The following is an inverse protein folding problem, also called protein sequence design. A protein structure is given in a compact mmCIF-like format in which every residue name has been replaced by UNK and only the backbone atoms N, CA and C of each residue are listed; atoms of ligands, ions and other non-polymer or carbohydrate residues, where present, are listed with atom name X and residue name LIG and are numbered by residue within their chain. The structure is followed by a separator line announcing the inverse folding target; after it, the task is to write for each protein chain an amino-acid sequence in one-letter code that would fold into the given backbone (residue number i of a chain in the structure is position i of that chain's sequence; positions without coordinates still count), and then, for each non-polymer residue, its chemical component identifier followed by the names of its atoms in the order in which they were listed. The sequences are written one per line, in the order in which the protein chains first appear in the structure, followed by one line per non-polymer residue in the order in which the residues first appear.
data_IF_984338219621
#
_entry.id   IF_984338219621
#
_cell.length_a   1.000
_cell.length_b   1.000
_cell.length_c   1.000
_cell.angle_alpha   90.00
_cell.angle_beta   90.00
_cell.angle_gamma   90.00
#
_symmetry.space_group_name_H-M   'P 1'
#
loop_
_entity.id
_entity.type
_entity.pdbx_description
1 polymer ?
#
# COMPACT_ATOMS: atom_id res chain seq x y z
N UNK A 1 12.03 17.29 -27.79
CA UNK A 1 12.58 17.19 -26.97
C UNK A 1 11.61 16.63 -26.03
N UNK A 2 11.04 15.90 -25.07
CA UNK A 2 10.09 15.40 -24.38
C UNK A 2 10.85 16.84 -22.69
N UNK A 3 10.01 17.42 -22.29
CA UNK A 3 10.21 17.96 -21.27
C UNK A 3 9.67 17.34 -20.27
N UNK A 4 10.64 17.41 -19.15
CA UNK A 4 10.48 16.73 -17.85
C UNK A 4 9.67 17.69 -17.42
N UNK A 5 8.34 17.24 -16.95
CA UNK A 5 7.81 17.71 -15.70
C UNK A 5 7.50 17.61 -14.55
N UNK A 6 7.19 18.21 -13.01
CA UNK A 6 7.26 17.69 -12.02
C UNK A 6 5.51 18.03 -11.75
N UNK A 7 5.05 17.25 -10.39
CA UNK A 7 4.05 17.55 -9.94
C UNK A 7 4.03 17.03 -8.09
N UNK A 8 4.10 18.10 -7.45
CA UNK A 8 3.55 17.72 -5.98
C UNK A 8 2.41 17.67 -5.52
N UNK A 9 2.57 16.48 -4.69
CA UNK A 9 1.28 16.07 -4.17
C UNK A 9 1.09 15.79 -2.48
N UNK A 10 -0.31 15.27 -1.89
CA UNK A 10 -0.18 14.76 -0.55
C UNK A 10 -0.93 13.06 -1.16
N UNK A 11 -0.22 12.49 -0.98
CA UNK A 11 -1.04 11.05 -0.69
C UNK A 11 -2.29 10.71 -0.55
N UNK A 12 -3.43 9.83 -0.55
CA UNK A 12 -4.38 9.73 0.25
C UNK A 12 -4.18 8.66 1.20
N UNK A 13 -3.43 8.00 0.59
CA UNK A 13 -3.03 7.09 2.01
C UNK A 13 -1.19 7.18 1.95
N UNK A 14 -0.74 6.76 2.88
CA UNK A 14 0.31 5.48 3.60
C UNK A 14 0.59 5.00 4.84
N UNK A 15 0.54 3.72 4.42
CA UNK A 15 0.72 2.71 5.97
C UNK A 15 1.85 1.94 5.77
N UNK A 16 2.16 1.83 6.78
CA UNK A 16 3.30 0.60 7.32
C UNK A 16 2.99 -0.28 7.55
N UNK A 17 3.27 -1.34 7.38
CA UNK A 17 3.10 -2.95 7.84
C UNK A 17 4.25 -3.93 8.25
N UNK A 18 4.09 -4.12 9.47
CA UNK A 18 5.26 -4.70 9.68
C UNK A 18 4.68 -6.01 10.85
N UNK A 19 5.75 -6.74 11.39
CA UNK A 19 4.81 -8.02 12.08
C UNK A 19 5.68 -9.56 11.40
N UNK A 20 5.72 -10.76 12.16
CA UNK A 20 6.52 -11.65 11.43
C UNK A 20 5.24 -12.16 9.99
N UNK A 21 3.88 -12.36 9.97
CA UNK A 21 3.27 -12.45 9.00
C UNK A 21 3.04 -11.65 8.48
N UNK A 22 3.03 -10.18 8.28
CA UNK A 22 3.26 -9.41 7.12
C UNK A 22 2.88 -9.27 5.44
N UNK A 23 3.85 -10.62 5.30
CA UNK A 23 4.06 -11.04 3.82
C UNK A 23 3.00 -11.75 3.45
N UNK A 24 2.83 -12.75 4.30
CA UNK A 24 1.66 -13.75 3.89
C UNK A 24 -0.07 -12.84 4.06
N UNK A 25 0.24 -12.38 5.37
CA UNK A 25 -1.00 -11.66 5.25
C UNK A 25 -1.32 -10.82 4.04
N UNK A 26 -0.53 -9.71 3.36
CA UNK A 26 -0.55 -8.81 2.83
C UNK A 26 -1.24 -9.87 1.80
N UNK A 27 -0.43 -10.72 1.23
CA UNK A 27 -0.65 -11.73 -0.26
C UNK A 27 -1.84 -11.95 -0.09
N UNK A 28 -2.62 -12.24 1.35
CA UNK A 28 -3.93 -12.76 1.19
C UNK A 28 -4.71 -11.57 0.84
N UNK A 29 -4.73 -10.41 0.97
CA UNK A 29 -5.69 -9.49 0.72
C UNK A 29 -5.34 -8.77 -0.62
N UNK A 30 -4.13 -8.77 -1.30
CA UNK A 30 -3.89 -7.87 -2.47
C UNK A 30 -4.50 -8.85 -3.66
N UNK A 31 -4.79 -8.49 -4.81
CA UNK A 31 -5.62 -9.42 -6.10
C UNK A 31 -4.03 -9.44 -6.91
N UNK A 32 -2.99 -9.12 -6.52
CA UNK A 32 -1.59 -9.18 -7.31
C UNK A 32 -0.92 -9.59 -7.03
N UNK A 33 0.04 -10.28 -7.44
CA UNK A 33 1.36 -11.39 -6.67
C UNK A 33 2.08 -9.83 -5.88
N UNK A 34 2.39 -10.19 -5.08
CA UNK A 34 3.14 -9.42 -4.23
C UNK A 34 4.61 -10.29 -4.62
N UNK A 35 5.66 -9.50 -4.46
CA UNK A 35 7.11 -10.55 -4.16
C UNK A 35 7.76 -10.44 -3.09
N UNK A 36 8.51 -11.11 -1.98
CA UNK A 36 8.33 -10.72 -0.66
C UNK A 36 9.59 -10.56 -0.46
N UNK A 37 10.54 -10.33 -1.42
CA UNK A 37 11.87 -10.31 -1.24
C UNK A 37 12.66 -9.30 -2.21
N UNK A 38 12.11 -8.37 -2.99
CA UNK A 38 12.66 -7.40 -3.83
C UNK A 38 11.96 -6.32 -3.50
N UNK A 39 12.85 -5.55 -2.42
CA UNK A 39 12.90 -4.07 -1.77
C UNK A 39 12.68 -2.75 -3.29
N UNK A 40 12.93 -3.38 -4.55
CA UNK A 40 13.11 -2.86 -5.37
C UNK A 40 11.80 -2.89 -6.31
N UNK A 41 11.08 -3.02 -6.36
CA UNK A 41 9.48 -3.78 -6.88
C UNK A 41 8.12 -2.66 -6.34
N UNK A 42 8.09 -2.15 -7.16
CA UNK A 42 6.33 -1.90 -6.15
C UNK A 42 5.36 -2.19 -7.19
N UNK A 43 4.19 -3.15 -6.49
CA UNK A 43 3.14 -3.67 -7.11
C UNK A 43 1.97 -2.75 -7.24
N UNK A 44 1.47 -2.42 -7.98
CA UNK A 44 0.24 -1.49 -8.41
C UNK A 44 -1.12 -3.46 -8.36
N UNK A 45 -2.09 -2.92 -7.82
CA UNK A 45 -3.42 -3.72 -7.32
C UNK A 45 -4.54 -3.32 -6.90
N UNK A 46 -5.62 -4.08 -6.62
CA UNK A 46 -6.81 -3.63 -5.53
C UNK A 46 -6.78 -4.67 -4.90
N UNK A 47 -7.59 -3.61 -3.62
CA UNK A 47 -8.41 -4.64 -2.21
C UNK A 47 -9.59 -4.82 -3.05
N UNK A 48 -10.12 -6.46 -2.57
CA UNK A 48 -11.52 -6.91 -3.18
C UNK A 48 -12.74 -7.06 -2.12
N UNK A 49 -13.76 -6.90 -2.07
CA UNK A 49 -14.49 -7.62 -0.82
C UNK A 49 -14.66 -9.40 -1.90
N UNK A 50 -15.79 -9.87 -0.91
CA UNK A 50 -15.74 -11.83 -1.19
C UNK A 50 -16.72 -11.33 -2.34
N UNK A 51 -16.95 -10.45 -3.28
CA UNK A 51 -17.64 -11.02 -4.38
C UNK A 51 -16.82 -10.64 -5.42
N UNK A 52 -15.45 -10.21 -5.08
CA UNK A 52 -14.65 -9.94 -6.12
C UNK A 52 -14.69 -7.86 -6.81
N UNK A 53 -15.91 -7.18 -6.07
CA UNK A 53 -15.66 -5.43 -5.79
C UNK A 53 -14.61 -4.94 -5.40
N UNK A 54 -14.20 -3.73 -6.24
CA UNK A 54 -13.15 -3.15 -5.42
C UNK A 54 -13.20 -2.17 -4.32
N UNK A 55 -12.88 -2.33 -3.34
CA UNK A 55 -12.74 -1.26 -2.07
C UNK A 55 -11.76 -0.45 -1.81
N UNK A 56 -10.63 -0.60 -2.55
CA UNK A 56 -9.48 0.14 -2.85
C UNK A 56 -8.31 -0.04 -3.95
N UNK A 57 -7.74 0.85 -3.90
CA UNK A 57 -6.73 0.49 -5.36
C UNK A 57 -5.23 0.98 -4.34
N UNK A 58 -4.47 0.52 -4.86
CA UNK A 58 -3.12 0.95 -4.51
C UNK A 58 -1.83 0.13 -4.96
N UNK A 59 -0.87 0.71 -4.06
CA UNK A 59 0.88 0.58 -4.32
C UNK A 59 1.03 -0.80 -3.62
N UNK A 60 1.27 -1.74 -3.10
CA UNK A 60 2.67 -2.17 -2.12
C UNK A 60 3.92 -2.41 -2.16
N UNK A 61 4.75 -2.05 -1.75
CA UNK A 61 6.45 -2.08 -2.01
C UNK A 61 7.60 -2.09 -0.57
N UNK A 62 8.39 -2.84 -0.54
CA UNK A 62 8.93 -3.28 0.85
C UNK A 62 10.27 -2.11 0.80
N UNK A 63 10.33 -1.29 2.19
CA UNK A 63 11.83 -0.73 2.30
C UNK A 63 12.20 -1.53 3.70
N UNK A 64 13.46 -1.57 3.42
CA UNK A 64 13.58 -2.44 4.36
C UNK A 64 13.22 -3.52 5.24
N UNK A 65 12.66 -3.60 5.93
CA UNK A 65 11.93 -4.70 6.57
C UNK A 65 10.79 -4.67 6.54
N UNK A 66 10.40 -3.26 6.12
CA UNK A 66 8.69 -2.91 6.42
C UNK A 66 7.84 -2.43 5.20
N UNK A 67 6.56 -3.65 5.07
CA UNK A 67 6.08 -3.04 3.79
C UNK A 67 5.31 -1.86 4.11
N UNK A 68 5.17 -1.18 2.51
CA UNK A 68 4.49 -0.04 2.86
C UNK A 68 3.54 0.19 1.68
N UNK A 69 2.45 0.70 2.22
CA UNK A 69 1.01 0.92 1.19
C UNK A 69 0.70 2.25 0.97
N UNK A 70 0.92 2.11 -0.62
CA UNK A 70 0.80 3.57 -1.04
C UNK A 70 -0.85 4.03 -1.82
N UNK A 71 -1.29 5.09 -1.97
CA UNK A 71 -2.79 4.88 -2.77
C UNK A 71 -2.47 6.64 -3.09
N UNK A 72 -3.03 6.82 -4.08
CA UNK A 72 -3.51 7.97 -4.81
C UNK A 72 -4.54 8.86 -4.53
N UNK A 73 -5.57 8.22 -4.60
CA UNK A 73 -7.21 7.92 -4.09
C UNK A 73 -7.86 7.51 -2.91
N UNK A 74 -7.28 6.15 -2.52
CA UNK A 74 -8.05 5.71 -1.39
C UNK A 74 -7.71 6.16 -0.15
N UNK A 75 -8.62 6.51 0.59
CA UNK A 75 -8.26 7.33 1.68
C UNK A 75 -7.28 5.65 2.99
N UNK A 76 -6.53 6.53 3.56
CA UNK A 76 -5.84 5.94 4.94
C UNK A 76 -6.55 4.75 5.61
N UNK A 77 -7.79 5.98 6.26
CA UNK A 77 -9.01 5.27 6.89
C UNK A 77 -9.90 4.05 6.54
N UNK A 78 -10.03 4.00 5.24
CA UNK A 78 -10.88 2.69 4.53
C UNK A 78 -9.61 1.69 4.52
N UNK A 79 -8.31 2.19 4.20
CA UNK A 79 -7.85 0.93 4.43
C UNK A 79 -7.05 0.20 5.23
N UNK A 80 -6.86 0.74 6.52
CA UNK A 80 -7.15 0.54 7.90
C UNK A 80 -8.40 -0.32 8.21
N UNK A 81 -9.16 0.45 8.14
CA UNK A 81 -10.72 -0.04 8.29
C UNK A 81 -10.75 -1.68 7.77
N UNK A 82 -10.54 -1.62 6.35
CA UNK A 82 -10.45 -3.13 5.91
C UNK A 82 -9.42 -3.85 6.33
N UNK A 83 -8.20 -3.69 6.23
CA UNK A 83 -7.01 -4.50 6.65
C UNK A 83 -7.32 -4.82 8.21
N UNK A 84 -7.18 -4.20 8.86
CA UNK A 84 -7.73 -4.21 10.84
C UNK A 84 -8.78 -5.72 10.72
N UNK A 85 -9.89 -5.44 10.34
CA UNK A 85 -11.18 -6.06 9.87
C UNK A 85 -10.54 -7.69 9.79
N UNK A 86 -9.22 -7.94 9.22
CA UNK A 86 -8.62 -9.19 8.84
C UNK A 86 -7.50 -9.74 9.49
N UNK A 87 -6.85 -8.80 10.19
CA UNK A 87 -6.15 -9.34 11.57
C UNK A 87 -6.58 -9.71 12.62
N UNK A 88 -6.20 -10.87 12.83
CA UNK A 88 -7.18 -11.61 13.90
C UNK A 88 -5.95 -12.42 14.80
N UNK A 89 -5.30 -13.61 14.33
CA UNK A 89 -4.11 -14.00 15.03
C UNK A 89 -2.81 -13.90 14.29
N UNK A 90 -2.54 -13.12 13.25
CA UNK A 90 -1.54 -12.68 12.31
C UNK A 90 -0.63 -11.91 13.69
N UNK A 91 0.71 -11.88 13.37
CA UNK A 91 1.49 -11.25 13.96
C UNK A 91 1.91 -9.86 13.17
N UNK A 92 1.03 -8.83 12.80
CA UNK A 92 0.85 -7.73 12.12
C UNK A 92 -0.03 -6.60 12.78
N UNK A 93 1.18 -5.61 12.47
CA UNK A 93 0.76 -3.91 12.76
C UNK A 93 0.77 -3.15 11.64
N UNK A 94 -0.33 -2.41 11.71
CA UNK A 94 -0.30 -1.40 10.74
C UNK A 94 -0.64 0.19 11.15
N UNK A 95 0.49 1.52 10.40
CA UNK A 95 0.56 2.73 11.14
C UNK A 95 -0.07 3.62 9.76
N UNK A 96 -0.69 4.41 10.37
CA UNK A 96 -1.16 5.69 9.24
C UNK A 96 -0.45 6.32 9.16
N UNK A 97 1.13 6.51 8.39
CA UNK A 97 2.10 7.88 7.97
C UNK A 97 1.81 8.82 6.83
N UNK A 98 0.27 8.58 6.56
CA UNK A 98 -0.11 9.94 5.60
C UNK A 98 0.30 11.64 6.05
N UNK A 99 -0.05 11.58 7.24
CA UNK A 99 0.59 13.01 7.50
C UNK A 99 1.43 13.25 7.34
N UNK A 100 2.72 12.32 7.55
CA UNK A 100 4.09 12.84 7.52
C UNK A 100 4.83 12.40 6.22
N UNK A 101 4.21 12.35 5.28
CA UNK A 101 4.45 12.23 3.48
C UNK A 101 3.53 13.36 2.98
N UNK A 102 4.69 13.75 2.02
CA UNK A 102 4.84 14.69 0.88
C UNK A 102 5.32 13.91 0.01
N UNK A 103 4.87 13.94 -1.80
CA UNK A 103 5.09 13.21 -2.66
C UNK A 103 5.57 14.47 -4.31
N UNK A 104 6.32 13.78 -5.08
CA UNK A 104 6.42 14.23 -6.32
C UNK A 104 6.35 13.12 -7.31
N UNK A 105 5.58 13.53 -8.27
CA UNK A 105 5.76 12.98 -9.62
C UNK A 105 6.63 13.54 -10.38
N UNK A 106 7.90 12.94 -10.61
CA UNK A 106 8.61 13.03 -12.21
C UNK A 106 8.12 12.31 -13.27
N UNK A 107 7.57 13.72 -14.49
CA UNK A 107 7.34 12.88 -15.88
C UNK A 107 8.09 13.23 -16.63
N UNK A 108 8.46 12.95 -17.88
CA UNK A 108 9.05 13.08 -19.40
C UNK A 108 9.90 12.18 -19.64
#
# INVERSE_FOLDING_TARGET
MLETGYFPYKPAAWLSVQGEDAPGFLQGQFSNRLEPKNAHLCTYGVWLDRRGRVQADGFVFLVGDIHQIFSYGSPAAGLVERLDAYIIADDVELADETDKVTAISLIG
#
